data_IF_148129623094
#
_entry.id   IF_148129623094
#
_cell.length_a   1.000
_cell.length_b   1.000
_cell.length_c   1.000
_cell.angle_alpha   90.00
_cell.angle_beta   90.00
_cell.angle_gamma   90.00
#
_symmetry.space_group_name_H-M   'P 1'
#
loop_
_entity.id
_entity.type
_entity.pdbx_description
1 polymer ?
#
# COMPACT_ATOMS: atom_id res chain seq x y z
N UNK A 1 24.81 -1.68 -16.51
CA UNK A 1 23.59 -2.94 -16.43
C UNK A 1 22.54 -1.39 -16.61
N UNK A 2 21.91 -1.33 -17.75
CA UNK A 2 21.09 -0.21 -18.00
C UNK A 2 19.76 -0.32 -16.99
N UNK A 3 19.24 0.87 -16.16
CA UNK A 3 18.30 1.03 -14.98
C UNK A 3 17.04 1.33 -16.41
N UNK A 4 15.96 -0.10 -16.23
CA UNK A 4 14.99 -0.18 -17.24
C UNK A 4 14.10 1.08 -16.94
N UNK A 5 14.59 2.01 -17.67
CA UNK A 5 13.65 3.57 -17.84
C UNK A 5 12.56 3.27 -17.87
N UNK A 6 11.51 3.24 -16.68
CA UNK A 6 10.17 3.16 -16.72
C UNK A 6 9.87 1.66 -15.73
N UNK A 7 10.22 1.09 -15.18
CA UNK A 7 9.66 0.00 -14.50
C UNK A 7 9.37 0.87 -13.33
N UNK A 8 8.02 0.41 -13.04
CA UNK A 8 7.41 0.27 -11.55
C UNK A 8 8.79 0.66 -10.06
N UNK A 9 9.73 -0.26 -10.32
CA UNK A 9 10.44 -0.83 -9.50
C UNK A 9 10.85 0.94 -9.22
N UNK A 10 11.92 1.22 -9.94
CA UNK A 10 12.52 2.76 -9.99
C UNK A 10 11.57 3.93 -9.05
N UNK A 11 10.58 3.67 -9.78
CA UNK A 11 9.19 4.41 -9.23
C UNK A 11 9.08 4.48 -7.85
N UNK A 12 9.06 3.53 -7.51
CA UNK A 12 9.33 3.19 -5.74
C UNK A 12 10.20 3.23 -5.28
N UNK A 13 11.37 3.38 -5.68
CA UNK A 13 12.86 3.29 -5.37
C UNK A 13 13.05 4.68 -4.60
N UNK A 14 12.17 5.86 -6.12
CA UNK A 14 12.45 7.09 -5.89
C UNK A 14 11.39 8.20 -4.87
N UNK A 15 10.32 7.35 -4.84
CA UNK A 15 9.07 8.08 -4.08
C UNK A 15 9.11 7.95 -2.51
N UNK A 16 9.64 9.04 -2.21
CA UNK A 16 9.48 9.59 -0.83
C UNK A 16 7.73 9.54 -0.08
N UNK A 17 7.38 9.04 0.56
CA UNK A 17 6.15 8.70 1.04
C UNK A 17 6.19 9.43 2.71
N UNK A 18 7.10 9.37 3.23
CA UNK A 18 7.45 10.18 4.56
C UNK A 18 6.47 11.35 4.95
N UNK A 19 6.48 12.64 3.82
CA UNK A 19 5.54 13.58 4.36
C UNK A 19 4.23 13.36 4.68
N UNK A 20 3.15 12.14 4.13
CA UNK A 20 2.24 11.88 4.46
C UNK A 20 2.30 10.66 5.26
N UNK A 21 3.20 10.01 6.04
CA UNK A 21 3.01 9.13 6.66
C UNK A 21 2.35 9.18 7.89
N UNK A 22 2.35 10.40 8.57
CA UNK A 22 1.30 11.03 9.74
C UNK A 22 -0.27 10.96 9.41
N UNK A 23 -0.30 11.40 8.06
CA UNK A 23 -1.95 11.67 7.46
C UNK A 23 -2.38 9.99 7.31
N UNK A 24 -1.81 8.88 6.88
CA UNK A 24 -1.99 7.92 6.36
C UNK A 24 -1.93 7.08 8.26
N UNK A 25 -1.19 7.27 9.13
CA UNK A 25 -1.25 6.78 10.35
C UNK A 25 -2.37 7.47 11.42
N UNK A 26 -3.14 8.35 10.61
CA UNK A 26 -4.33 9.41 11.44
C UNK A 26 -5.27 8.42 11.72
N UNK A 27 -6.06 7.99 13.31
CA UNK A 27 -6.52 7.15 13.27
C UNK A 27 -6.37 5.40 13.97
N UNK A 28 -5.48 5.15 13.59
CA UNK A 28 -4.84 3.86 13.64
C UNK A 28 -4.65 3.73 15.17
N UNK A 29 -4.54 2.62 15.83
CA UNK A 29 -4.16 2.58 17.15
C UNK A 29 -2.82 2.10 16.81
N UNK A 30 -1.87 2.46 17.51
CA UNK A 30 -0.39 1.90 17.64
C UNK A 30 -0.52 0.79 18.71
N UNK A 31 -1.03 1.75 19.91
CA UNK A 31 -1.25 1.31 21.58
C UNK A 31 -2.33 1.57 21.99
N UNK A 32 -3.04 1.09 23.25
CA UNK A 32 -4.26 0.65 23.29
C UNK A 32 -4.77 0.11 23.72
N UNK A 33 -6.41 0.24 24.11
CA UNK A 33 -6.95 -1.57 24.58
C UNK A 33 -8.03 -1.90 23.24
N UNK A 34 -7.68 -1.03 22.03
CA UNK A 34 -7.88 -1.80 20.99
C UNK A 34 -6.97 -2.59 19.98
N UNK A 35 -7.18 -3.51 18.99
CA UNK A 35 -6.26 -4.10 18.56
C UNK A 35 -5.26 -3.39 17.46
N UNK A 36 -3.76 -3.63 18.01
CA UNK A 36 -2.91 -2.71 17.64
C UNK A 36 -3.11 -2.80 15.40
N UNK A 37 -2.33 -2.10 15.17
CA UNK A 37 -2.67 -2.40 14.08
C UNK A 37 -1.38 -2.77 13.43
N UNK A 38 -1.17 -4.31 12.79
CA UNK A 38 -0.32 -5.02 12.60
C UNK A 38 0.90 -4.56 11.82
N UNK A 39 0.11 -3.90 10.59
CA UNK A 39 1.06 -3.54 9.27
C UNK A 39 1.03 -2.09 9.12
N UNK A 40 1.99 -1.34 8.17
CA UNK A 40 2.12 -0.03 7.48
C UNK A 40 1.43 0.50 7.09
N UNK A 41 0.55 1.29 6.81
CA UNK A 41 0.04 2.09 6.19
C UNK A 41 0.10 2.14 4.86
N UNK A 42 1.28 2.64 5.03
CA UNK A 42 2.62 2.97 3.45
C UNK A 42 1.95 2.00 2.73
N UNK A 43 2.91 0.38 3.19
CA UNK A 43 2.37 -0.69 2.72
C UNK A 43 1.32 -0.86 1.28
N UNK A 44 0.53 -0.22 1.84
CA UNK A 44 -0.88 -0.27 1.61
C UNK A 44 -1.25 0.65 0.04
N UNK A 45 -0.68 1.96 0.51
CA UNK A 45 -0.90 3.19 -0.39
C UNK A 45 0.10 2.55 -1.53
N UNK A 46 1.41 2.17 -0.99
CA UNK A 46 2.59 1.73 -2.40
C UNK A 46 1.89 0.65 -3.16
N UNK A 47 0.85 -0.49 -2.54
CA UNK A 47 -0.05 -1.48 -3.40
C UNK A 47 -0.88 -0.91 -4.36
N UNK A 48 -1.72 0.30 -3.40
CA UNK A 48 -2.93 0.63 -4.32
C UNK A 48 -2.50 1.91 -5.77
N UNK A 49 -1.33 2.26 -5.30
CA UNK A 49 -0.75 2.95 -6.45
C UNK A 49 -0.25 1.64 -7.93
N UNK A 50 0.50 0.79 -7.26
CA UNK A 50 1.17 -0.18 -8.09
C UNK A 50 -0.59 -1.35 -9.05
N UNK A 51 -1.56 -0.93 -8.48
CA UNK A 51 -3.30 -1.33 -8.71
C UNK A 51 -3.28 -0.47 -10.08
N UNK A 52 -2.85 0.96 -9.60
CA UNK A 52 -3.20 1.52 -10.68
C UNK A 52 -2.61 1.81 -11.62
N UNK A 53 -1.35 1.32 -11.48
CA UNK A 53 -0.35 1.34 -12.72
C UNK A 53 -0.29 0.08 -13.47
N UNK A 54 -0.43 -0.78 -13.02
CA UNK A 54 -0.79 -1.75 -13.59
C UNK A 54 -1.93 -2.24 -13.82
N UNK A 55 -3.31 -1.40 -13.67
CA UNK A 55 -4.66 -0.91 -14.16
C UNK A 55 -5.65 -2.41 -13.71
N UNK A 56 -5.02 -2.75 -12.59
CA UNK A 56 -5.68 -4.09 -11.62
C UNK A 56 -7.06 -3.77 -11.67
N UNK A 57 -8.49 -3.98 -12.13
CA UNK A 57 -9.57 -3.79 -12.17
C UNK A 57 -9.76 -4.15 -10.70
N UNK A 58 -9.42 -5.20 -9.64
CA UNK A 58 -10.22 -5.62 -8.54
C UNK A 58 -9.36 -5.95 -7.39
N UNK A 59 -9.34 -5.67 -6.54
CA UNK A 59 -8.24 -5.78 -5.30
C UNK A 59 -8.11 -6.91 -4.75
N UNK A 60 -9.41 -8.48 -5.17
CA UNK A 60 -8.77 -9.44 -4.91
C UNK A 60 -7.98 -10.10 -5.82
N UNK A 61 -7.66 -9.25 -7.32
CA UNK A 61 -6.37 -9.55 -7.91
C UNK A 61 -5.58 -9.00 -7.98
N UNK A 62 -5.31 -7.89 -7.17
CA UNK A 62 -4.27 -7.51 -6.56
C UNK A 62 -3.31 -8.39 -5.62
N UNK A 63 -4.56 -8.37 -4.64
CA UNK A 63 -3.88 -9.38 -3.73
C UNK A 63 -3.34 -10.92 -4.35
N UNK A 64 -4.30 -11.38 -5.06
CA UNK A 64 -3.50 -12.64 -5.54
C UNK A 64 -2.55 -12.78 -6.53
N UNK A 65 -2.25 -11.01 -7.10
CA UNK A 65 -0.66 -10.75 -7.54
C UNK A 65 0.32 -10.70 -6.46
N UNK A 66 -0.02 -10.04 -5.76
CA UNK A 66 1.28 -10.11 -4.57
C UNK A 66 1.48 -11.09 -3.70
N UNK A 67 0.57 -12.09 -4.07
CA UNK A 67 0.82 -13.68 -3.24
C UNK A 67 1.87 -14.20 -4.30
N UNK A 68 1.64 -14.25 -5.36
CA UNK A 68 2.28 -14.72 -6.41
C UNK A 68 3.69 -14.35 -6.73
N UNK A 69 3.75 -12.77 -6.55
CA UNK A 69 4.97 -12.42 -6.95
C UNK A 69 5.65 -11.55 -6.04
N UNK A 70 6.56 -12.12 -5.43
CA UNK A 70 7.14 -11.84 -3.97
C UNK A 70 8.22 -10.17 -4.30
N UNK A 71 8.63 -10.02 -5.29
CA UNK A 71 9.00 -8.81 -5.77
C UNK A 71 8.07 -7.97 -5.95
N UNK A 72 7.04 -7.91 -6.47
CA UNK A 72 5.96 -6.74 -6.63
C UNK A 72 5.91 -6.41 -5.01
N UNK A 73 5.80 -8.04 -4.17
CA UNK A 73 5.53 -7.68 -2.58
C UNK A 73 6.62 -6.99 -1.83
N UNK A 74 7.42 -7.19 -2.29
CA UNK A 74 8.85 -5.70 -1.75
C UNK A 74 8.87 -5.03 -2.19
N UNK A 75 8.51 -4.54 -3.23
CA UNK A 75 8.37 -3.08 -3.82
C UNK A 75 6.97 -2.39 -3.02
N UNK A 76 6.18 -3.10 -2.67
CA UNK A 76 5.34 -2.78 -1.70
C UNK A 76 5.74 -2.46 -0.38
N UNK A 77 6.80 -3.06 0.09
CA UNK A 77 7.42 -3.39 1.74
C UNK A 77 6.53 -4.19 2.38
N UNK A 78 5.51 -5.33 2.08
CA UNK A 78 4.67 -6.71 2.73
C UNK A 78 5.71 -7.41 3.17
N UNK A 79 7.21 -7.49 2.40
CA UNK A 79 8.38 -8.62 2.01
C UNK A 79 7.26 -9.88 2.36
N UNK A 80 7.86 -10.97 3.48
CA UNK A 80 7.11 -11.92 3.52
C UNK A 80 5.56 -12.02 4.37
N UNK A 81 4.65 -11.10 4.27
CA UNK A 81 3.57 -11.04 4.71
C UNK A 81 2.43 -10.76 3.30
N UNK A 82 1.59 -11.24 3.26
CA UNK A 82 1.13 -11.34 2.47
C UNK A 82 -0.55 -10.00 2.72
N UNK A 83 -0.61 -9.60 1.77
CA UNK A 83 -1.59 -8.13 1.73
C UNK A 83 -3.16 -8.80 2.40
N UNK A 84 -3.98 -8.17 2.84
CA UNK A 84 -5.49 -8.19 3.51
C UNK A 84 -6.54 -7.30 2.42
N UNK A 85 -7.69 -8.01 2.12
CA UNK A 85 -8.46 -7.30 1.43
C UNK A 85 -9.40 -6.33 2.24
N UNK A 86 -9.13 -6.59 3.43
CA UNK A 86 -9.81 -5.62 4.58
C UNK A 86 -8.91 -4.56 4.39
N UNK A 87 -7.50 -4.41 4.67
CA UNK A 87 -6.66 -3.56 5.17
C UNK A 87 -7.12 -2.58 3.57
N UNK A 88 -6.96 -2.87 2.52
CA UNK A 88 -7.43 -1.84 1.53
C UNK A 88 -8.28 -1.15 1.41
N UNK A 89 -9.45 -1.47 1.79
CA UNK A 89 -11.00 -1.01 2.27
C UNK A 89 -10.50 -0.16 3.29
N UNK A 90 -10.49 -0.20 4.29
CA UNK A 90 -9.89 0.75 5.50
C UNK A 90 -9.24 1.63 4.66
N UNK A 91 -8.42 1.71 4.37
CA UNK A 91 -7.05 2.44 3.41
C UNK A 91 -7.46 3.18 2.34
N UNK A 92 -8.97 2.75 1.56
CA UNK A 92 -9.56 3.67 0.51
C UNK A 92 -11.08 4.29 1.05
N UNK A 93 -11.17 3.58 2.86
CA UNK A 93 -12.17 5.41 3.07
C UNK A 93 -11.27 6.22 4.00
N UNK A 94 -9.91 5.92 4.54
CA UNK A 94 -8.83 6.88 5.04
C UNK A 94 -8.32 8.37 3.84
N UNK A 95 -7.93 7.67 2.48
CA UNK A 95 -7.56 8.29 1.86
C UNK A 95 -8.68 8.35 0.20
N UNK A 96 -9.92 8.12 0.86
CA UNK A 96 -10.95 8.33 -0.41
C UNK A 96 -11.67 10.11 -0.18
N UNK A 97 -12.85 10.09 -0.95
CA UNK A 97 -13.62 10.68 -0.67
C UNK A 97 -14.46 11.26 0.35
N UNK A 98 -14.16 10.50 1.63
CA UNK A 98 -14.45 10.00 2.87
C UNK A 98 -13.91 10.96 3.62
N UNK A 99 -12.15 10.75 3.58
CA UNK A 99 -11.37 11.40 3.88
C UNK A 99 -10.96 13.20 3.17
N UNK A 100 -10.87 13.05 2.33
CA UNK A 100 -10.98 14.21 1.70
C UNK A 100 -11.89 15.24 2.28
N UNK A 101 -13.05 15.18 2.16
CA UNK A 101 -14.58 15.79 3.05
C UNK A 101 -13.92 16.31 4.44
N UNK A 102 -12.93 17.26 4.59
CA UNK A 102 -12.74 18.42 5.70
C UNK A 102 -13.96 19.19 5.43
#
# INVERSE_FOLDING_TARGET
MEKEVGSPRLLFENLDLTPVHSILWKGLHREGAGKPVAYDPVWDLRALMLRQLLQIPYVKDLVKRLRRDPCLRGLCGYDDRAPCEAHFSQMKRRIGADGFRM
#
